data_IF_452999577560
#
_entry.id   IF_452999577560
#
_cell.length_a   1.000
_cell.length_b   1.000
_cell.length_c   1.000
_cell.angle_alpha   90.00
_cell.angle_beta   90.00
_cell.angle_gamma   90.00
#
_symmetry.space_group_name_H-M   'P 1'
#
loop_
_entity.id
_entity.type
_entity.pdbx_description
1 polymer ?
#
# COMPACT_ATOMS: atom_id res chain seq x y z
N UNK A 1 -14.79 9.58 22.53
CA UNK A 1 -13.70 9.33 22.82
C UNK A 1 -13.17 7.60 22.23
N UNK A 2 -13.96 6.59 22.78
CA UNK A 2 -13.57 5.45 22.52
C UNK A 2 -13.91 4.96 20.97
N UNK A 3 -14.56 5.78 20.04
CA UNK A 3 -15.34 5.50 19.32
C UNK A 3 -13.90 5.57 17.62
N UNK A 4 -13.15 6.30 18.35
CA UNK A 4 -12.37 6.87 17.05
C UNK A 4 -10.63 5.77 16.87
N UNK A 5 -10.60 5.57 18.48
CA UNK A 5 -9.80 4.42 18.58
C UNK A 5 -9.72 2.72 17.82
N UNK A 6 -11.66 2.29 17.91
CA UNK A 6 -11.60 1.55 16.85
C UNK A 6 -11.95 1.57 15.90
N UNK A 7 -12.00 2.81 15.05
CA UNK A 7 -12.11 2.87 13.48
C UNK A 7 -10.46 2.93 12.93
N UNK A 8 -9.64 3.63 13.60
CA UNK A 8 -8.26 3.90 13.56
C UNK A 8 -7.63 2.43 13.93
N UNK A 9 -7.95 1.23 13.90
CA UNK A 9 -7.47 -0.08 14.47
C UNK A 9 -7.70 -0.67 13.45
N UNK A 10 -9.27 -0.99 13.56
CA UNK A 10 -10.19 -1.38 12.16
C UNK A 10 -9.45 -0.87 10.61
N UNK A 11 -9.29 0.71 10.26
CA UNK A 11 -8.61 0.91 9.68
C UNK A 11 -7.44 0.61 8.97
N UNK A 12 -6.63 0.42 9.89
CA UNK A 12 -4.83 -0.35 9.95
C UNK A 12 -4.85 -2.04 9.76
N UNK A 13 -6.18 -2.51 10.83
CA UNK A 13 -6.23 -3.85 9.93
C UNK A 13 -6.65 -4.28 8.41
N UNK A 14 -7.74 -3.44 7.90
CA UNK A 14 -7.54 -3.65 6.63
C UNK A 14 -6.66 -2.99 5.73
N UNK A 15 -5.62 -2.17 5.87
CA UNK A 15 -4.39 -1.47 5.36
C UNK A 15 -3.68 -2.81 5.03
N UNK A 16 -3.46 -3.27 6.78
CA UNK A 16 -2.29 -4.71 6.74
C UNK A 16 -2.75 -5.78 5.67
N UNK A 17 -4.46 -5.89 5.45
CA UNK A 17 -4.28 -7.06 4.86
C UNK A 17 -4.39 -6.99 2.98
N UNK A 18 -4.57 -5.48 2.77
CA UNK A 18 -3.87 -4.97 1.80
C UNK A 18 -2.48 -5.40 1.57
N UNK A 19 -1.39 -4.95 2.49
CA UNK A 19 -0.25 -4.71 2.03
C UNK A 19 0.15 -5.77 2.08
N UNK A 20 -0.17 -7.20 2.86
CA UNK A 20 -0.42 -8.76 2.45
C UNK A 20 -0.41 -8.97 1.44
N UNK A 21 -1.84 -8.85 0.65
CA UNK A 21 -2.10 -8.91 -0.36
C UNK A 21 -1.17 -8.46 -1.45
N UNK A 22 -0.86 -7.10 -1.54
CA UNK A 22 0.43 -6.70 -2.07
C UNK A 22 1.78 -6.99 -2.23
N UNK A 23 1.97 -8.13 -1.01
CA UNK A 23 3.44 -8.84 -1.23
C UNK A 23 2.78 -10.00 -2.20
N UNK A 24 1.89 -10.83 -1.45
CA UNK A 24 1.00 -11.97 -2.00
C UNK A 24 1.10 -11.83 -3.67
N UNK A 25 0.69 -10.54 -3.98
CA UNK A 25 0.36 -10.23 -5.74
C UNK A 25 2.20 -10.30 -6.10
N UNK A 26 3.28 -10.04 -5.70
CA UNK A 26 4.75 -9.64 -5.82
C UNK A 26 5.10 -11.34 -6.17
N UNK A 27 5.06 -12.01 -5.10
CA UNK A 27 5.61 -13.50 -4.77
C UNK A 27 4.58 -14.24 -6.29
N UNK A 28 3.78 -13.97 -6.46
CA UNK A 28 2.76 -15.05 -7.70
C UNK A 28 3.08 -14.41 -8.95
N UNK A 29 4.01 -13.01 -9.26
CA UNK A 29 4.20 -12.23 -9.98
C UNK A 29 5.93 -13.33 -10.48
N UNK A 30 6.83 -13.58 -9.90
CA UNK A 30 8.11 -13.83 -9.38
C UNK A 30 8.22 -15.26 -9.42
N UNK A 31 7.01 -16.24 -9.41
CA UNK A 31 6.35 -17.67 -9.14
C UNK A 31 6.94 -18.15 -8.03
N UNK A 32 7.30 -17.75 -7.16
CA UNK A 32 7.41 -18.15 -5.58
C UNK A 32 6.28 -18.53 -4.89
N UNK A 33 5.95 -19.96 -4.65
CA UNK A 33 5.16 -20.54 -3.75
C UNK A 33 4.81 -19.65 -2.72
N UNK A 34 3.73 -19.37 -2.24
CA UNK A 34 2.99 -18.26 -1.56
C UNK A 34 2.58 -19.69 -0.20
N UNK A 35 3.35 -19.17 1.07
CA UNK A 35 2.88 -20.22 2.22
C UNK A 35 1.59 -19.28 3.14
N UNK A 36 1.04 -20.09 3.76
CA UNK A 36 -0.09 -19.46 4.85
C UNK A 36 1.03 -18.50 5.90
N UNK A 37 2.01 -19.08 6.04
CA UNK A 37 2.94 -18.05 7.09
C UNK A 37 3.57 -16.86 6.85
N UNK A 38 3.57 -16.89 5.09
CA UNK A 38 4.46 -15.87 4.75
C UNK A 38 3.78 -14.83 4.84
N UNK A 39 2.24 -14.98 4.47
CA UNK A 39 0.69 -14.25 4.26
C UNK A 39 0.60 -13.80 5.69
N UNK A 40 0.60 -14.69 6.83
CA UNK A 40 0.43 -14.13 8.02
C UNK A 40 1.58 -13.47 8.32
N UNK A 41 3.14 -13.07 7.90
CA UNK A 41 4.57 -12.44 8.32
C UNK A 41 4.12 -11.08 7.54
N UNK A 42 3.70 -11.21 6.66
CA UNK A 42 3.20 -9.76 5.54
C UNK A 42 2.19 -9.27 6.55
N UNK A 43 0.91 -9.33 6.67
CA UNK A 43 -0.08 -9.26 7.60
C UNK A 43 0.22 -8.66 8.42
N UNK A 44 0.80 -9.25 9.54
CA UNK A 44 1.52 -8.84 10.64
C UNK A 44 2.67 -7.59 10.61
N UNK A 45 3.24 -7.02 9.94
CA UNK A 45 4.23 -6.28 9.46
C UNK A 45 3.38 -4.93 9.06
N UNK A 46 2.38 -5.37 8.16
CA UNK A 46 1.51 -4.45 7.58
C UNK A 46 0.81 -3.59 8.56
N UNK A 47 0.51 -4.38 9.48
CA UNK A 47 -0.69 -3.84 10.68
C UNK A 47 0.01 -3.03 11.86
N UNK A 48 1.11 -4.10 11.72
CA UNK A 48 2.73 -3.46 12.88
C UNK A 48 2.46 -2.12 12.45
N UNK A 49 3.10 -1.90 11.41
CA UNK A 49 3.92 -0.27 10.90
C UNK A 49 2.44 0.50 11.10
N UNK A 50 1.09 0.36 10.14
CA UNK A 50 0.09 1.19 10.45
C UNK A 50 -1.06 1.66 11.76
N UNK A 51 -0.19 0.64 12.68
CA UNK A 51 -0.95 0.42 13.98
C UNK A 51 0.23 1.79 14.50
N UNK A 52 0.99 1.84 14.29
CA UNK A 52 2.12 2.62 14.81
C UNK A 52 2.16 3.85 14.34
N UNK A 53 2.01 4.08 13.34
CA UNK A 53 1.68 5.21 12.45
C UNK A 53 0.55 5.76 12.88
N UNK A 54 -0.78 4.90 12.84
CA UNK A 54 -2.12 5.78 13.50
C UNK A 54 -2.54 5.88 15.06
N UNK A 55 -1.53 5.33 15.74
CA UNK A 55 -2.04 4.89 17.26
C UNK A 55 -0.99 5.06 18.18
N UNK A 56 0.34 5.63 17.62
CA UNK A 56 1.27 5.61 18.47
C UNK A 56 1.33 6.67 19.53
N UNK A 57 -0.04 7.44 19.86
CA UNK A 57 -0.23 8.72 20.75
C UNK A 57 -0.25 7.99 21.49
N UNK A 58 -1.05 6.58 21.92
CA UNK A 58 -1.13 5.76 22.91
C UNK A 58 0.13 4.74 23.07
N UNK A 59 0.34 5.20 24.48
CA UNK A 59 1.55 3.70 25.23
C UNK A 59 1.21 2.47 24.59
N UNK A 60 0.18 1.84 24.91
CA UNK A 60 -0.15 0.35 24.73
C UNK A 60 -0.03 0.21 23.37
N UNK A 61 -0.46 0.90 22.02
CA UNK A 61 -0.61 0.47 20.93
C UNK A 61 0.45 1.12 20.13
N UNK A 62 1.63 1.64 20.51
CA UNK A 62 2.84 1.75 20.80
C UNK A 62 3.92 0.61 20.88
N UNK A 63 4.07 0.26 21.98
CA UNK A 63 4.70 -0.98 22.56
C UNK A 63 4.55 -2.45 21.83
N UNK A 64 2.84 -2.07 21.83
CA UNK A 64 2.11 -3.23 20.88
C UNK A 64 2.93 -3.41 19.30
N UNK A 65 2.26 -2.45 18.92
CA UNK A 65 2.98 -1.99 17.50
C UNK A 65 4.69 -2.56 17.40
N UNK A 66 5.47 -2.03 18.04
CA UNK A 66 6.91 -2.18 18.38
C UNK A 66 7.48 -3.53 18.33
N UNK A 67 6.52 -4.30 19.19
CA UNK A 67 6.86 -5.79 19.48
C UNK A 67 6.11 -6.61 18.33
N UNK A 68 5.02 -6.26 17.94
CA UNK A 68 4.82 -7.18 16.57
C UNK A 68 5.93 -6.71 14.99
N UNK A 69 6.31 -5.68 15.28
CA UNK A 69 6.95 -5.18 14.54
C UNK A 69 8.31 -6.03 14.74
N UNK A 70 9.00 -5.97 15.86
CA UNK A 70 10.51 -6.72 16.08
C UNK A 70 9.97 -8.23 15.69
N UNK A 71 8.88 -9.10 16.35
CA UNK A 71 8.75 -10.40 16.08
C UNK A 71 8.53 -10.55 14.84
N UNK A 72 8.08 -9.68 13.61
CA UNK A 72 7.73 -9.83 12.69
C UNK A 72 8.97 -9.56 11.92
N UNK A 73 10.07 -9.10 11.94
CA UNK A 73 11.34 -8.75 11.93
C UNK A 73 12.11 -9.58 12.14
N UNK A 74 12.67 -10.57 13.24
CA UNK A 74 12.74 -11.67 13.77
C UNK A 74 12.30 -12.73 13.22
N UNK A 75 11.09 -13.49 12.59
CA UNK A 75 10.47 -14.04 12.11
C UNK A 75 10.75 -14.48 10.69
N UNK A 76 11.33 -12.73 10.17
CA UNK A 76 11.55 -12.46 8.48
C UNK A 76 13.17 -12.86 8.23
N UNK A 77 13.79 -12.57 9.39
CA UNK A 77 14.95 -13.04 9.65
C UNK A 77 15.64 -14.05 9.56
N UNK A 78 14.97 -14.88 10.71
CA UNK A 78 15.00 -16.55 10.36
C UNK A 78 14.82 -17.03 9.03
N UNK A 79 13.72 -16.56 8.54
CA UNK A 79 13.14 -17.10 6.94
C UNK A 79 14.12 -16.84 5.79
N UNK A 80 14.90 -15.63 5.80
CA UNK A 80 15.29 -15.05 4.89
C UNK A 80 16.69 -15.47 4.65
N UNK A 81 17.53 -15.38 5.47
CA UNK A 81 18.71 -14.86 5.49
C UNK A 81 19.76 -13.93 4.81
N UNK A 82 19.60 -12.42 5.53
CA UNK A 82 19.43 -11.38 5.10
C UNK A 82 21.23 -11.01 4.27
N UNK A 83 21.24 -11.18 3.20
CA UNK A 83 22.40 -10.32 2.92
C UNK A 83 22.19 -9.04 3.18
N UNK A 84 23.80 -8.07 2.62
CA UNK A 84 23.57 -6.95 2.98
C UNK A 84 22.71 -5.62 1.85
N UNK A 85 22.02 -6.73 0.73
CA UNK A 85 21.19 -5.34 -0.12
C UNK A 85 20.06 -5.43 0.50
N UNK A 86 19.51 -6.66 1.35
CA UNK A 86 18.19 -6.67 1.93
C UNK A 86 18.52 -5.98 3.84
N UNK A 87 19.51 -5.79 3.96
CA UNK A 87 19.68 -4.86 5.48
C UNK A 87 19.95 -3.17 4.77
N UNK A 88 20.54 -2.91 3.90
CA UNK A 88 20.11 -1.51 3.82
C UNK A 88 18.76 -1.01 3.00
N UNK A 89 17.73 -1.89 2.25
CA UNK A 89 16.44 -1.74 2.01
C UNK A 89 16.00 -1.80 3.21
N UNK A 90 15.79 -2.42 4.61
CA UNK A 90 15.30 -2.48 5.89
C UNK A 90 15.42 -1.32 6.58
N UNK A 91 17.09 -0.82 6.61
CA UNK A 91 17.51 0.26 7.57
C UNK A 91 16.40 1.80 6.50
N UNK A 92 16.78 1.35 4.89
CA UNK A 92 15.87 3.00 4.34
C UNK A 92 14.68 2.82 4.76
N UNK A 93 14.11 1.43 4.68
CA UNK A 93 12.39 1.28 5.32
C UNK A 93 12.26 2.17 6.63
N UNK A 94 12.77 1.74 7.65
CA UNK A 94 13.25 2.31 9.02
C UNK A 94 12.85 3.52 8.91
N UNK A 95 14.33 4.31 8.04
CA UNK A 95 14.40 5.62 8.08
C UNK A 95 13.15 6.71 7.86
N UNK A 96 12.32 5.83 6.54
CA UNK A 96 11.21 6.40 6.05
C UNK A 96 9.87 5.92 6.99
N UNK A 97 9.66 5.50 7.57
CA UNK A 97 9.03 5.38 8.46
C UNK A 97 9.19 6.35 9.81
N UNK A 98 10.30 6.12 10.41
CA UNK A 98 10.66 7.29 11.77
C UNK A 98 10.88 8.71 10.94
N UNK A 99 10.75 9.00 9.78
CA UNK A 99 10.74 10.11 9.28
C UNK A 99 9.60 11.03 8.87
N UNK A 100 8.58 9.91 8.79
CA UNK A 100 6.95 10.21 8.04
C UNK A 100 6.15 11.48 8.85
N UNK A 101 6.65 10.97 10.36
CA UNK A 101 5.56 12.14 11.08
C UNK A 101 6.17 13.39 11.10
N UNK A 102 7.87 13.54 10.94
CA UNK A 102 8.23 14.68 11.09
C UNK A 102 8.76 15.45 9.99
N UNK A 103 8.95 14.71 8.78
CA UNK A 103 9.05 15.66 7.30
C UNK A 103 8.14 15.05 6.14
N UNK A 104 7.68 14.09 6.27
CA UNK A 104 6.97 13.52 5.09
C UNK A 104 5.42 13.98 5.22
N UNK A 105 4.51 13.48 6.54
CA UNK A 105 3.29 13.99 6.38
C UNK A 105 2.92 15.27 6.32
N UNK A 106 4.46 16.57 6.58
CA UNK A 106 3.27 17.51 6.37
C UNK A 106 3.54 18.34 5.03
N UNK A 107 3.85 17.49 3.96
CA UNK A 107 4.58 17.63 2.44
C UNK A 107 3.68 17.10 1.68
N UNK A 108 2.35 18.00 0.97
CA UNK A 108 1.32 17.64 0.19
C UNK A 108 1.99 16.37 -0.79
N UNK A 109 2.84 16.37 -2.17
CA UNK A 109 3.32 15.51 -2.77
C UNK A 109 3.97 14.69 -2.41
N UNK A 110 4.44 15.08 -1.37
CA UNK A 110 5.41 13.44 -0.27
C UNK A 110 5.15 12.53 0.29
N UNK A 111 3.66 12.71 0.93
CA UNK A 111 3.06 11.81 1.24
C UNK A 111 2.64 10.22 0.67
N UNK A 112 1.97 10.57 -0.34
CA UNK A 112 1.62 9.24 -1.25
C UNK A 112 2.94 8.80 -2.03
N UNK A 113 4.14 9.60 -2.42
CA UNK A 113 5.75 9.23 -2.65
C UNK A 113 5.56 8.15 -1.83
N UNK A 114 5.77 8.66 -0.58
CA UNK A 114 6.67 8.05 0.64
C UNK A 114 6.21 6.39 0.86
N UNK A 115 4.46 6.37 0.83
CA UNK A 115 3.53 5.59 0.97
C UNK A 115 4.22 4.54 -0.01
N UNK A 116 4.18 4.84 -1.27
CA UNK A 116 4.64 4.23 -2.49
C UNK A 116 5.96 3.60 -2.52
N UNK A 117 6.91 4.57 -2.25
CA UNK A 117 8.26 3.88 -1.81
C UNK A 117 8.88 3.06 -0.84
N UNK A 118 7.75 3.30 0.25
CA UNK A 118 7.86 2.09 1.63
C UNK A 118 7.21 0.79 0.77
N UNK A 119 6.23 0.91 0.32
CA UNK A 119 5.46 -0.38 0.26
C UNK A 119 6.62 -1.13 -1.49
N UNK A 120 6.94 -0.63 -2.09
CA UNK A 120 7.83 -0.68 -2.87
C UNK A 120 9.64 -1.49 -2.71
N UNK A 121 10.28 -0.67 -1.33
CA UNK A 121 11.49 -1.32 -0.78
C UNK A 121 10.92 -2.59 0.31
N UNK A 122 9.74 -2.22 0.66
CA UNK A 122 9.36 -4.10 1.22
C UNK A 122 9.18 -5.53 0.38
N UNK A 123 8.38 -4.83 -1.04
CA UNK A 123 8.43 -5.85 -2.13
C UNK A 123 9.92 -6.57 -2.46
N UNK A 124 10.53 -5.45 -2.82
CA UNK A 124 12.30 -5.50 -2.99
C UNK A 124 12.35 -6.08 -2.00
N UNK A 125 12.40 -6.16 -1.19
CA UNK A 125 13.44 -7.08 0.40
C UNK A 125 12.76 -8.08 0.24
N UNK A 126 11.73 -8.57 -0.29
CA UNK A 126 11.18 -9.46 0.12
C UNK A 126 11.32 -11.01 -1.40
N UNK A 127 11.42 -9.90 -2.45
CA UNK A 127 11.58 -10.31 -3.88
C UNK A 127 12.84 -10.78 -4.44
N UNK A 128 13.76 -9.46 -4.13
CA UNK A 128 14.93 -9.02 -4.15
C UNK A 128 14.71 -9.72 -6.27
N UNK A 129 13.54 -9.54 -6.51
CA UNK A 129 13.70 -9.43 -8.21
C UNK A 129 14.25 -8.29 -8.96
N UNK A 130 14.76 -8.43 -10.59
CA UNK A 130 15.31 -7.10 -10.93
C UNK A 130 14.12 -6.58 -11.84
N UNK A 131 12.72 -6.97 -11.98
CA UNK A 131 12.38 -6.10 -12.65
C UNK A 131 11.95 -4.75 -12.30
N UNK A 132 12.40 -4.16 -12.95
CA UNK A 132 12.22 -2.71 -12.74
C UNK A 132 10.64 -2.20 -12.99
N UNK A 133 10.55 -2.54 -14.30
CA UNK A 133 8.97 -2.31 -14.69
C UNK A 133 8.16 -2.43 -13.68
N UNK A 134 8.05 -3.69 -13.23
CA UNK A 134 7.25 -4.53 -12.52
C UNK A 134 6.93 -3.53 -11.06
N UNK A 135 8.39 -2.70 -10.64
CA UNK A 135 8.01 -2.11 -9.37
C UNK A 135 7.83 -0.87 -9.56
N UNK A 136 8.28 -0.54 -10.57
CA UNK A 136 7.46 1.19 -11.33
C UNK A 136 6.31 1.23 -11.31
N UNK A 137 5.89 0.39 -11.91
CA UNK A 137 4.02 -0.26 -12.25
C UNK A 137 3.56 -0.09 -11.16
N UNK A 138 4.03 -1.37 -10.12
CA UNK A 138 3.18 -0.70 -8.59
C UNK A 138 3.55 0.38 -7.83
N UNK A 139 4.46 1.07 -8.24
CA UNK A 139 4.84 1.78 -7.41
C UNK A 139 3.74 2.95 -7.39
N UNK A 140 3.36 3.59 -8.71
CA UNK A 140 2.25 4.35 -10.07
C UNK A 140 1.11 4.03 -9.19
N UNK A 141 0.61 2.71 -8.95
CA UNK A 141 -0.08 1.92 -8.15
C UNK A 141 -0.65 2.76 -6.87
N UNK A 142 0.48 1.96 -6.00
CA UNK A 142 0.21 2.91 -4.41
C UNK A 142 0.13 4.22 -4.55
N UNK A 143 1.14 4.66 -5.28
CA UNK A 143 0.48 6.26 -5.24
C UNK A 143 -0.69 6.80 -5.52
N UNK A 144 -1.39 5.81 -6.71
CA UNK A 144 -2.85 6.44 -7.40
C UNK A 144 -3.53 6.03 -5.92
N UNK A 145 -3.34 5.14 -5.36
CA UNK A 145 -4.82 4.45 -4.33
C UNK A 145 -4.38 5.34 -2.91
N UNK A 146 -3.07 5.85 -2.72
CA UNK A 146 -3.04 7.29 -1.66
C UNK A 146 -3.82 7.99 -1.93
N UNK A 147 -4.22 8.73 -3.16
CA UNK A 147 -5.00 9.97 -3.43
C UNK A 147 -6.19 10.11 -2.75
N UNK A 148 -6.84 9.19 -2.69
CA UNK A 148 -8.35 9.09 -2.58
C UNK A 148 -8.49 9.28 -1.02
N UNK A 149 -7.12 8.63 -0.29
CA UNK A 149 -7.36 8.43 0.97
C UNK A 149 -7.38 10.06 1.51
N UNK A 150 -6.46 10.65 1.04
CA UNK A 150 -6.27 12.10 0.73
C UNK A 150 -7.69 13.34 0.93
N UNK A 151 -8.35 12.46 -0.23
CA UNK A 151 -9.69 13.58 -0.37
C UNK A 151 -10.47 12.87 0.67
N UNK A 152 -10.52 11.60 1.17
CA UNK A 152 -11.43 11.36 2.34
C UNK A 152 -10.97 12.22 3.84
N UNK A 153 -9.32 12.32 3.92
CA UNK A 153 -9.23 13.28 5.00
C UNK A 153 -9.21 14.35 4.75
N UNK A 154 -9.83 15.13 4.17
CA UNK A 154 -9.02 16.07 3.66
C UNK A 154 -10.11 17.12 5.03
N UNK A 155 -11.16 17.32 5.84
CA UNK A 155 -11.86 17.31 6.30
C UNK A 155 -11.06 16.85 7.78
N UNK A 156 -10.42 16.84 8.35
CA UNK A 156 -10.06 15.44 9.55
C UNK A 156 -8.73 15.69 9.58
N UNK A 157 -7.68 15.65 8.93
CA UNK A 157 -6.53 16.53 8.29
C UNK A 157 -6.11 17.62 8.42
N UNK A 158 -5.92 18.30 9.46
CA UNK A 158 -5.50 19.90 9.48
C UNK A 158 -4.02 19.78 8.90
N UNK A 159 -3.52 18.92 8.08
CA UNK A 159 -2.45 18.66 7.16
C UNK A 159 -2.37 19.31 5.94
N UNK A 160 -1.44 19.39 5.15
CA UNK A 160 -1.38 20.19 3.72
C UNK A 160 -1.36 18.74 2.67
N UNK A 161 -2.48 18.73 2.29
CA UNK A 161 -3.00 17.41 1.43
C UNK A 161 -3.13 17.58 0.38
N UNK A 162 -3.80 17.05 -0.92
CA UNK A 162 -3.78 17.37 -2.45
C UNK A 162 -4.87 18.03 -2.30
N UNK A 163 -6.05 17.93 -2.32
CA UNK A 163 -7.30 18.69 -1.83
C UNK A 163 -7.40 19.64 -1.01
N UNK A 164 -6.27 20.25 -0.28
CA UNK A 164 -6.53 21.21 0.62
C UNK A 164 -5.93 21.96 -0.37
N UNK A 165 -4.88 21.77 -0.75
CA UNK A 165 -3.74 22.74 -1.57
C UNK A 165 -4.37 22.89 -2.99
N UNK A 166 -4.78 22.08 -3.50
CA UNK A 166 -5.36 22.39 -5.01
C UNK A 166 -6.65 22.14 -5.98
N UNK A 167 -7.57 21.85 -4.54
CA UNK A 167 -8.46 21.15 -4.33
C UNK A 167 -8.95 19.78 -4.72
N UNK A 168 -10.35 19.42 -4.64
CA UNK A 168 -10.57 17.88 -4.97
C UNK A 168 -10.55 17.63 -6.36
N UNK A 169 -10.89 17.99 -7.20
CA UNK A 169 -10.76 18.25 -8.66
C UNK A 169 -9.48 17.89 -8.98
N UNK A 170 -8.39 18.67 -8.56
CA UNK A 170 -7.25 18.45 -9.05
C UNK A 170 -6.87 17.21 -8.93
N UNK A 171 -6.88 16.86 -7.63
CA UNK A 171 -6.94 15.18 -6.61
C UNK A 171 -7.31 13.91 -7.89
N UNK A 172 -8.82 14.19 -7.59
CA UNK A 172 -8.89 13.66 -8.95
C UNK A 172 -8.49 13.31 -10.45
N UNK A 173 -8.38 14.38 -11.06
CA UNK A 173 -7.39 15.04 -12.64
C UNK A 173 -6.04 13.65 -12.02
N UNK A 174 -5.63 14.29 -10.69
CA UNK A 174 -3.81 13.59 -10.76
C UNK A 174 -4.15 11.77 -10.53
N UNK A 175 -5.52 11.51 -9.84
CA UNK A 175 -6.08 10.07 -9.96
C UNK A 175 -6.28 9.52 -11.14
N UNK A 176 -6.93 9.99 -12.14
CA UNK A 176 -6.89 10.20 -13.56
C UNK A 176 -5.82 9.92 -14.41
N UNK A 177 -4.57 10.75 -13.86
CA UNK A 177 -3.65 10.46 -15.20
C UNK A 177 -2.34 9.19 -14.61
N UNK A 178 -2.30 9.44 -13.13
CA UNK A 178 -1.73 8.08 -12.54
C UNK A 178 -2.47 6.57 -13.39
N UNK A 179 -3.67 6.74 -13.07
CA UNK A 179 -4.37 5.46 -13.70
C UNK A 179 -3.64 5.42 -14.88
N UNK A 180 -3.73 6.31 -15.72
CA UNK A 180 -3.24 6.17 -17.32
C UNK A 180 -1.93 5.89 -17.22
N UNK A 181 -0.64 6.17 -16.76
CA UNK A 181 0.43 6.04 -16.26
C UNK A 181 0.59 4.72 -16.04
N UNK A 182 -0.26 4.23 -15.11
CA UNK A 182 -0.40 2.66 -14.60
C UNK A 182 -0.58 1.72 -15.64
N UNK A 183 -1.90 1.82 -16.20
CA UNK A 183 -1.96 1.49 -17.55
C UNK A 183 -1.33 1.47 -18.82
N UNK A 184 -0.40 2.26 -18.91
CA UNK A 184 0.51 2.45 -20.14
C UNK A 184 1.58 1.43 -19.47
N UNK A 185 2.10 1.41 -18.43
CA UNK A 185 3.20 0.55 -17.31
C UNK A 185 3.17 -0.41 -17.74
N UNK A 186 1.78 -0.86 -17.68
CA UNK A 186 1.04 -2.38 -17.62
C UNK A 186 1.12 -3.35 -18.60
N UNK A 187 1.58 -2.68 -19.87
CA UNK A 187 1.58 -3.16 -21.44
C UNK A 187 3.08 -3.94 -21.35
N UNK A 188 3.96 -3.16 -20.38
CA UNK A 188 5.09 -3.53 -20.60
C UNK A 188 6.08 -4.32 -19.67
N UNK A 189 4.48 -5.10 -18.82
CA UNK A 189 5.29 -6.69 -18.03
C UNK A 189 4.07 -7.71 -18.34
N UNK A 190 4.63 -8.32 -18.22
CA UNK A 190 4.51 -10.08 -19.31
C UNK A 190 2.89 -10.28 -18.98
N UNK A 191 2.77 -11.05 -20.06
CA UNK A 191 1.52 -11.97 -20.04
C UNK A 191 0.06 -11.81 -19.17
N UNK A 192 -0.10 -12.71 -18.28
CA UNK A 192 -1.37 -12.24 -17.50
C UNK A 192 -1.85 -10.99 -16.49
N UNK A 193 -0.30 -10.16 -16.43
CA UNK A 193 -0.58 -8.95 -15.35
C UNK A 193 -0.34 -7.90 -16.42
N UNK A 194 -0.52 -7.78 -17.84
CA UNK A 194 -0.84 -6.89 -18.25
C UNK A 194 -2.45 -6.78 -18.50
N UNK A 195 -3.10 -8.18 -18.96
CA UNK A 195 -4.84 -8.16 -18.70
C UNK A 195 -4.92 -7.67 -17.06
N UNK A 196 -4.71 -7.97 -16.41
CA UNK A 196 -4.60 -7.41 -14.62
C UNK A 196 -4.98 -6.00 -14.44
N UNK A 197 -3.50 -5.36 -15.11
CA UNK A 197 -3.34 -3.82 -15.13
C UNK A 197 -4.39 -3.19 -16.30
N UNK A 198 -4.84 -3.99 -17.20
CA UNK A 198 -6.22 -3.20 -17.53
C UNK A 198 -7.59 -3.44 -17.23
N UNK A 199 -8.23 -4.56 -16.29
CA UNK A 199 -8.93 -4.66 -15.37
C UNK A 199 -8.68 -3.56 -14.03
N UNK A 200 -7.92 -3.35 -13.64
CA UNK A 200 -7.56 -2.28 -12.36
C UNK A 200 -7.87 -1.22 -13.18
N UNK A 201 -7.23 -0.76 -14.25
CA UNK A 201 -7.38 0.52 -14.89
C UNK A 201 -8.86 0.71 -15.12
N UNK A 202 -9.80 0.03 -15.97
CA UNK A 202 -10.99 0.38 -15.59
C UNK A 202 -12.22 0.26 -14.51
N UNK A 203 -11.72 -0.73 -13.37
CA UNK A 203 -12.32 -0.66 -12.21
C UNK A 203 -12.04 0.91 -10.90
N UNK A 204 -10.78 1.18 -11.34
CA UNK A 204 -10.67 2.80 -10.86
C UNK A 204 -11.28 3.47 -11.70
N UNK A 205 -11.34 4.17 -13.24
CA UNK A 205 -11.69 4.72 -13.66
C UNK A 205 -13.36 4.61 -13.85
N UNK A 206 -14.28 3.56 -13.46
CA UNK A 206 -15.60 2.93 -13.50
C UNK A 206 -15.81 4.03 -12.27
N UNK A 207 -15.10 3.84 -10.94
CA UNK A 207 -15.03 4.56 -9.95
C UNK A 207 -15.06 5.64 -9.44
N UNK A 208 -14.09 6.40 -10.08
CA UNK A 208 -13.93 8.03 -10.33
C UNK A 208 -15.26 8.84 -11.10
N UNK A 209 -16.25 7.73 -11.94
CA UNK A 209 -17.33 8.17 -12.77
C UNK A 209 -18.24 8.00 -11.66
N UNK A 210 -18.22 7.35 -11.39
CA UNK A 210 -19.25 7.27 -10.12
C UNK A 210 -19.61 8.57 -9.23
N UNK A 211 -20.61 9.55 -9.73
CA UNK A 211 -20.17 10.68 -8.79
C UNK A 211 -21.84 10.57 -7.99
N UNK A 212 -21.63 10.25 -6.80
CA UNK A 212 -22.27 10.63 -5.37
C UNK A 212 -21.52 10.53 -4.27
N UNK A 213 -22.40 10.92 -3.49
CA UNK A 213 -22.44 10.72 -1.73
C UNK A 213 -21.90 10.01 -1.24
N UNK A 214 -21.40 8.92 -1.57
CA UNK A 214 -20.96 7.60 -0.31
C UNK A 214 -18.96 7.74 -0.23
N UNK A 215 -18.84 8.79 -0.60
CA UNK A 215 -16.94 9.09 -0.59
C UNK A 215 -16.37 9.23 1.52
N UNK A 216 -17.68 9.41 2.29
CA UNK A 216 -16.33 8.72 3.84
C UNK A 216 -16.26 7.55 3.83
N UNK A 217 -16.90 6.57 4.05
CA UNK A 217 -17.08 4.94 4.34
C UNK A 217 -16.49 4.44 3.81
N UNK A 218 -16.68 4.30 2.38
CA UNK A 218 -16.22 3.59 1.43
C UNK A 218 -14.64 3.55 0.69
N UNK A 219 -14.01 4.51 1.12
CA UNK A 219 -12.30 4.78 0.42
C UNK A 219 -11.77 3.65 0.89
N UNK A 220 -11.37 3.25 2.51
CA UNK A 220 -10.82 2.49 2.61
C UNK A 220 -10.89 0.69 2.35
N UNK A 221 -12.44 0.31 2.20
CA UNK A 221 -12.90 -1.06 1.73
C UNK A 221 -12.82 -0.80 0.19
N UNK A 222 -12.58 0.35 -0.57
CA UNK A 222 -12.55 0.24 -2.19
C UNK A 222 -11.51 0.51 -2.61
N UNK A 223 -10.15 1.34 -1.99
CA UNK A 223 -8.86 1.33 -2.35
C UNK A 223 -7.94 0.50 -1.87
N UNK A 224 -7.94 0.12 -0.47
CA UNK A 224 -7.39 -0.82 0.11
C UNK A 224 -7.87 -2.32 -0.52
N UNK A 225 -9.01 -2.82 -0.88
CA UNK A 225 -9.59 -3.63 -1.33
C UNK A 225 -9.66 -3.99 -2.76
N UNK A 226 -9.51 -3.40 -3.68
CA UNK A 226 -8.66 -3.31 -4.89
C UNK A 226 -7.44 -3.74 -4.76
N UNK A 227 -6.69 -3.79 -4.15
CA UNK A 227 -4.92 -4.39 -3.94
C UNK A 227 -5.71 -6.08 -4.27
N UNK A 228 -6.36 -6.34 -2.62
CA UNK A 228 -6.49 -7.37 -2.77
C UNK A 228 -7.45 -8.06 -3.74
N UNK A 229 -8.57 -7.40 -4.55
CA UNK A 229 -9.02 -7.95 -5.82
C UNK A 229 -8.24 -7.61 -7.07
N UNK A 230 -6.86 -7.31 -6.93
CA UNK A 230 -5.54 -7.31 -8.16
C UNK A 230 -5.18 -8.29 -7.96
N UNK A 231 -4.55 -8.89 -6.34
CA UNK A 231 -4.47 -10.50 -6.01
C UNK A 231 -4.99 -11.40 -6.90
N UNK A 232 -6.27 -11.18 -6.36
CA UNK A 232 -7.00 -12.29 -6.15
C UNK A 232 -7.58 -12.66 -7.98
N UNK A 233 -8.01 -11.45 -8.66
CA UNK A 233 -8.08 -11.76 -10.25
C UNK A 233 -6.65 -12.41 -10.79
N UNK A 234 -5.77 -12.09 -10.45
CA UNK A 234 -4.56 -12.71 -10.85
C UNK A 234 -4.42 -14.02 -10.87
N UNK A 235 -4.82 -14.69 -9.24
CA UNK A 235 -4.18 -15.43 -9.29
C UNK A 235 -5.37 -16.68 -9.78
N UNK A 236 -6.38 -15.83 -9.76
CA UNK A 236 -7.42 -16.52 -11.09
C UNK A 236 -7.15 -17.08 -12.42
N UNK A 237 -7.03 -15.96 -12.85
CA UNK A 237 -6.44 -15.73 -14.46
C UNK A 237 -5.08 -17.07 -14.59
N UNK A 238 -4.20 -16.77 -13.45
CA UNK A 238 -3.21 -17.96 -13.58
C UNK A 238 -3.53 -19.32 -13.12
N UNK A 239 -4.72 -19.38 -12.82
CA UNK A 239 -4.89 -20.84 -12.30
C UNK A 239 -6.03 -21.46 -13.56
N UNK A 240 -6.73 -20.97 -13.70
CA UNK A 240 -7.79 -20.99 -14.91
C UNK A 240 -7.17 -20.96 -16.54
N UNK A 241 -5.96 -20.62 -16.26
CA UNK A 241 -5.36 -20.60 -18.02
C UNK A 241 -3.35 -21.11 -17.69
#
# INVERSE_FOLDING_TARGET
MKDGIKEKFFGSFITGLAFASFMVYGYLYIGIDVRIVDVFCFFLLGLGGYVYLRLSQYKFFYYFSLSVLALTIMGVWMLLRWDFYRVIIFVLNCGIIGMYHSVFRRRVLLKPLVIAVSWILWLLFFTMHPDVVFYFQQFVWIALLTIPFDIKSKNTDKISTIPNRWGVECAVNLTRFLSLVYLMTSFFVDGWFRLNGVIMFCLVNIFLSIKSSFYPFRVYYYYDGIIVLQTLSYYFMKTLF
#
